data_IF_889166266009
#
_entry.id   IF_889166266009
#
_cell.length_a   1.000
_cell.length_b   1.000
_cell.length_c   1.000
_cell.angle_alpha   90.00
_cell.angle_beta   90.00
_cell.angle_gamma   90.00
#
_symmetry.space_group_name_H-M   'P 1'
#
loop_
_entity.id
_entity.type
_entity.pdbx_description
1 polymer ?
#
# COMPACT_ATOMS: atom_id res chain seq x y z
N UNK A 1 7.39 -5.41 18.71
CA UNK A 1 7.23 -6.37 17.51
C UNK A 1 6.54 -5.30 16.97
N UNK A 2 7.19 -5.20 15.51
CA UNK A 2 6.78 -3.69 14.15
C UNK A 2 5.94 -3.66 14.05
N UNK A 3 5.89 -3.04 12.89
CA UNK A 3 4.45 -2.50 12.02
C UNK A 3 4.06 -3.78 11.62
N UNK A 4 2.99 -4.04 11.98
CA UNK A 4 1.83 -4.61 11.53
C UNK A 4 0.98 -4.39 9.91
N UNK A 5 1.15 -5.47 9.18
CA UNK A 5 0.90 -5.17 8.00
C UNK A 5 -0.57 -6.17 7.80
N UNK A 6 -1.98 -5.26 7.11
CA UNK A 6 -2.98 -6.49 7.15
C UNK A 6 -3.44 -6.04 5.57
N UNK A 7 -3.83 -6.78 4.77
CA UNK A 7 -3.96 -7.00 3.36
C UNK A 7 -3.69 -8.37 2.44
N UNK A 8 -4.07 -8.34 1.39
CA UNK A 8 -4.15 -9.07 -0.03
C UNK A 8 -2.58 -9.27 -0.44
N UNK A 9 -2.30 -10.65 -0.97
CA UNK A 9 -1.34 -11.21 -1.74
C UNK A 9 -2.12 -11.47 -3.16
N UNK A 10 -1.58 -10.82 -3.77
CA UNK A 10 -1.88 -10.91 -5.38
C UNK A 10 -0.80 -11.39 -6.18
N UNK A 11 -1.28 -12.44 -7.51
CA UNK A 11 -0.40 -12.19 -8.26
C UNK A 11 -0.46 -11.51 -9.77
N UNK A 12 0.34 -11.33 -10.04
CA UNK A 12 0.25 -10.04 -11.51
C UNK A 12 0.44 -10.73 -12.49
N UNK A 13 0.17 -11.26 -13.70
CA UNK A 13 0.15 -12.24 -14.60
C UNK A 13 0.40 -10.99 -15.79
N UNK A 14 1.31 -10.74 -16.27
CA UNK A 14 1.43 -9.75 -17.72
C UNK A 14 1.74 -10.24 -18.84
N UNK A 15 0.83 -9.83 -19.91
CA UNK A 15 1.28 -10.48 -21.02
C UNK A 15 1.49 -9.44 -22.19
N UNK A 16 2.75 -9.10 -22.40
CA UNK A 16 2.97 -8.72 -23.60
C UNK A 16 3.35 -8.91 -25.08
N UNK A 17 2.98 -8.11 -26.27
CA UNK A 17 2.76 -8.73 -27.56
C UNK A 17 4.17 -8.19 -27.87
N UNK A 18 5.06 -9.89 -28.93
CA UNK A 18 5.95 -9.50 -29.76
C UNK A 18 5.93 -8.95 -30.57
N UNK A 19 5.27 -9.13 -31.20
CA UNK A 19 4.97 -7.78 -32.42
C UNK A 19 3.68 -6.87 -32.45
N UNK A 20 3.32 -6.40 -33.23
CA UNK A 20 2.22 -5.15 -33.31
C UNK A 20 0.79 -6.03 -32.59
N UNK A 21 0.28 -5.63 -31.77
CA UNK A 21 -0.52 -6.14 -30.83
C UNK A 21 -2.08 -5.66 -31.47
N UNK A 22 -2.90 -7.13 -32.25
CA UNK A 22 -3.60 -7.10 -32.88
C UNK A 22 -5.19 -7.41 -31.60
N UNK A 23 -5.81 -6.47 -31.32
CA UNK A 23 -7.10 -6.29 -30.90
C UNK A 23 -7.75 -7.60 -31.14
N UNK A 24 -8.50 -8.50 -30.09
CA UNK A 24 -9.08 -9.22 -30.38
C UNK A 24 -8.45 -11.07 -31.19
N UNK A 25 -6.95 -10.44 -31.22
CA UNK A 25 -6.78 -11.71 -32.19
C UNK A 25 -5.83 -12.35 -31.03
N UNK A 26 -5.32 -13.37 -31.81
CA UNK A 26 -3.85 -14.14 -30.93
C UNK A 26 -2.63 -13.39 -31.48
N UNK A 27 -2.40 -13.07 -30.39
CA UNK A 27 -0.89 -12.69 -30.14
C UNK A 27 0.12 -13.23 -29.36
N UNK A 28 1.22 -13.29 -30.25
CA UNK A 28 2.73 -14.01 -29.95
C UNK A 28 3.20 -13.24 -29.10
N UNK A 29 3.94 -13.88 -27.92
CA UNK A 29 4.47 -12.41 -26.71
C UNK A 29 4.80 -13.55 -25.66
N UNK A 30 5.72 -12.83 -24.60
CA UNK A 30 5.93 -13.44 -23.28
C UNK A 30 4.79 -13.19 -22.56
N UNK A 31 4.78 -13.88 -21.20
CA UNK A 31 4.35 -14.05 -20.11
C UNK A 31 4.65 -13.76 -19.12
N UNK A 32 4.93 -13.06 -17.73
CA UNK A 32 5.94 -13.07 -16.65
C UNK A 32 4.45 -12.70 -15.55
N UNK A 33 4.60 -13.99 -14.88
CA UNK A 33 4.27 -13.68 -13.28
C UNK A 33 5.16 -13.45 -12.18
N UNK A 34 4.85 -12.48 -11.69
CA UNK A 34 5.40 -11.61 -10.24
C UNK A 34 4.18 -11.47 -9.26
N UNK A 35 5.39 -12.06 -7.98
CA UNK A 35 4.27 -11.06 -6.91
C UNK A 35 4.06 -10.11 -6.98
N UNK A 36 2.57 -9.62 -6.05
CA UNK A 36 2.08 -8.44 -5.82
C UNK A 36 0.86 -8.34 -4.79
N UNK A 37 0.19 -6.97 -5.06
CA UNK A 37 -0.59 -7.01 -4.28
C UNK A 37 -0.12 -5.77 -2.83
N UNK A 38 -0.72 -4.52 -2.98
CA UNK A 38 -0.51 -3.33 -2.45
C UNK A 38 0.50 -3.70 -0.74
N UNK A 39 -0.21 -4.17 0.35
CA UNK A 39 -0.05 -4.58 1.07
C UNK A 39 1.68 -5.96 1.40
N UNK A 40 1.48 -6.48 0.27
CA UNK A 40 2.60 -7.51 0.01
C UNK A 40 3.77 -6.20 -0.27
N UNK A 41 3.91 -5.46 -1.40
CA UNK A 41 4.53 -4.74 -1.56
C UNK A 41 4.66 -3.87 -0.47
N UNK A 42 4.15 -3.24 0.55
CA UNK A 42 4.24 -2.23 1.66
C UNK A 42 5.02 -3.12 2.79
N UNK A 43 4.70 -4.07 3.24
CA UNK A 43 5.21 -5.17 4.24
C UNK A 43 6.88 -5.23 3.82
N UNK A 44 6.95 -5.56 2.42
CA UNK A 44 8.89 -5.87 1.86
C UNK A 44 8.60 -4.59 1.95
N UNK A 45 8.67 -3.29 1.61
CA UNK A 45 8.98 -1.92 1.36
C UNK A 45 9.71 -1.70 3.01
N UNK A 46 8.87 -1.92 4.41
CA UNK A 46 8.74 -1.59 5.49
C UNK A 46 10.30 -2.99 5.87
N UNK A 47 10.22 -3.86 5.37
CA UNK A 47 11.33 -4.65 5.63
C UNK A 47 12.86 -4.60 4.80
N UNK A 48 12.55 -3.79 3.69
CA UNK A 48 14.09 -3.25 3.00
C UNK A 48 14.36 -2.51 3.58
N UNK A 49 13.74 -1.46 4.42
CA UNK A 49 13.94 -0.55 5.29
C UNK A 49 14.90 -1.05 6.35
N UNK A 50 15.27 -2.25 6.90
CA UNK A 50 15.67 -3.11 8.16
C UNK A 50 15.03 -3.02 9.41
N UNK A 51 13.56 -2.60 9.05
CA UNK A 51 12.34 -3.47 9.85
C UNK A 51 11.70 -4.64 9.53
N UNK A 52 11.45 -5.05 10.91
CA UNK A 52 10.84 -6.42 11.22
C UNK A 52 9.04 -6.77 11.19
N UNK A 53 8.43 -5.92 10.04
CA UNK A 53 7.13 -5.98 10.24
C UNK A 53 6.43 -7.57 10.32
N UNK A 54 5.06 -7.37 10.69
CA UNK A 54 4.51 -8.49 10.99
C UNK A 54 3.70 -8.75 9.48
N UNK A 55 3.40 -9.40 8.83
CA UNK A 55 2.24 -9.63 7.78
C UNK A 55 1.04 -10.29 7.72
N UNK A 56 -0.01 -10.14 8.48
CA UNK A 56 -1.45 -10.48 8.37
C UNK A 56 -2.00 -10.95 6.83
N UNK A 57 -2.07 -11.95 6.39
CA UNK A 57 -2.51 -12.10 5.11
C UNK A 57 -2.72 -13.88 4.58
N UNK A 58 -3.06 -13.93 3.21
CA UNK A 58 -3.29 -15.29 2.93
C UNK A 58 -2.34 -15.82 1.84
N UNK A 59 -2.13 -17.02 1.69
CA UNK A 59 -1.39 -17.48 0.58
C UNK A 59 -2.01 -18.58 -0.25
N UNK A 60 -1.80 -18.73 -1.60
CA UNK A 60 -2.55 -20.47 -1.43
C UNK A 60 -1.60 -21.43 -1.05
N UNK A 61 -2.00 -22.57 -1.72
CA UNK A 61 -1.12 -23.92 -1.62
C UNK A 61 -0.38 -24.33 -2.57
N UNK A 62 0.04 -23.23 -3.55
CA UNK A 62 1.40 -23.82 -4.78
C UNK A 62 2.33 -23.46 -4.06
N UNK A 63 3.71 -23.77 -5.42
CA UNK A 63 4.86 -23.75 -5.25
C UNK A 63 4.82 -21.22 -5.34
N UNK A 64 3.86 -20.96 -5.89
CA UNK A 64 4.38 -19.56 -5.59
C UNK A 64 4.05 -19.06 -4.58
N UNK A 65 2.92 -19.47 -3.62
CA UNK A 65 2.16 -19.42 -2.46
C UNK A 65 3.43 -19.40 -1.61
N UNK A 66 4.67 -20.55 -1.79
CA UNK A 66 5.77 -20.94 -0.64
C UNK A 66 6.69 -19.90 -0.92
N UNK A 67 6.79 -19.43 -2.09
CA UNK A 67 7.80 -18.57 -2.66
C UNK A 67 7.46 -17.00 -2.22
N UNK A 68 6.03 -16.74 -2.20
CA UNK A 68 6.16 -15.75 -1.51
C UNK A 68 6.18 -15.60 -0.11
N UNK A 69 6.28 -16.59 0.47
CA UNK A 69 6.20 -16.96 1.93
C UNK A 69 7.71 -17.20 2.17
N UNK A 70 8.52 -17.64 1.61
CA UNK A 70 9.99 -17.83 1.44
C UNK A 70 10.58 -16.41 1.58
N UNK A 71 10.56 -15.19 0.22
CA UNK A 71 10.83 -14.16 -0.18
C UNK A 71 10.20 -13.06 0.91
N UNK A 72 9.20 -13.07 1.66
CA UNK A 72 8.93 -12.54 3.05
C UNK A 72 10.18 -12.70 3.71
N UNK A 73 9.95 -14.08 4.20
CA UNK A 73 10.91 -14.29 5.67
C UNK A 73 12.47 -13.95 5.09
N UNK A 74 13.18 -14.44 3.84
CA UNK A 74 14.45 -13.63 3.63
C UNK A 74 14.41 -12.27 3.68
N UNK A 75 13.53 -11.35 3.91
CA UNK A 75 13.42 -10.03 4.32
C UNK A 75 13.00 -9.73 5.51
N UNK A 76 12.95 -10.67 6.63
CA UNK A 76 13.04 -10.63 7.67
C UNK A 76 11.20 -10.26 8.42
N UNK A 77 10.45 -10.43 7.50
CA UNK A 77 9.07 -10.20 7.76
C UNK A 77 8.56 -11.59 8.67
N UNK A 78 7.85 -11.60 9.46
CA UNK A 78 7.03 -12.10 10.42
C UNK A 78 6.12 -12.78 9.54
N UNK A 79 6.08 -14.28 8.90
CA UNK A 79 5.36 -14.38 8.56
C UNK A 79 4.11 -15.36 9.02
N UNK A 80 4.37 -15.54 10.46
CA UNK A 80 3.54 -16.65 11.66
C UNK A 80 2.22 -16.45 11.48
N UNK A 81 1.19 -15.15 10.67
CA UNK A 81 0.24 -14.96 10.63
C UNK A 81 -0.47 -15.01 9.12
N UNK A 82 0.44 -15.15 8.52
CA UNK A 82 -0.18 -15.99 7.10
C UNK A 82 -0.93 -17.57 7.18
N UNK A 83 -2.20 -17.45 6.95
CA UNK A 83 -2.57 -18.86 6.83
C UNK A 83 -2.45 -19.20 5.00
N UNK A 84 -2.51 -20.46 4.53
CA UNK A 84 -2.20 -21.15 3.62
C UNK A 84 -4.21 -21.43 3.11
N UNK A 85 -4.78 -21.40 2.16
CA UNK A 85 -6.09 -21.91 1.58
C UNK A 85 -6.03 -21.99 0.47
N UNK A 86 -6.71 -23.01 -0.50
CA UNK A 86 -6.61 -22.77 -1.48
C UNK A 86 -7.01 -22.08 -2.89
N UNK A 87 -7.91 -20.62 -2.12
CA UNK A 87 -7.82 -19.45 -2.84
C UNK A 87 -7.14 -18.43 -2.25
N UNK A 88 -5.81 -18.40 -1.82
CA UNK A 88 -5.34 -17.37 -0.54
C UNK A 88 -4.82 -16.36 -1.18
N UNK A 89 -4.57 -16.59 -2.77
CA UNK A 89 -4.06 -15.34 -3.38
C UNK A 89 -4.84 -14.87 -3.93
N UNK A 90 -4.86 -13.46 -4.73
CA UNK A 90 -5.71 -12.65 -5.86
C UNK A 90 -4.80 -12.90 -6.77
N UNK A 91 -5.58 -12.81 -8.08
CA UNK A 91 -4.90 -12.66 -9.39
C UNK A 91 -5.15 -11.12 -9.97
N UNK A 92 -4.25 -10.70 -10.51
CA UNK A 92 -4.27 -9.17 -11.92
C UNK A 92 -3.98 -10.39 -13.11
N UNK A 93 -5.02 -9.89 -14.06
CA UNK A 93 -4.20 -10.43 -15.09
C UNK A 93 -4.48 -9.29 -16.43
N UNK A 94 -2.98 -8.74 -16.97
CA UNK A 94 -3.41 -7.67 -17.72
C UNK A 94 -2.68 -8.25 -19.10
N UNK A 95 -3.47 -7.45 -20.09
CA UNK A 95 -2.81 -7.29 -21.43
C UNK A 95 -2.02 -6.23 -21.80
N UNK A 96 -0.94 -6.09 -22.38
CA UNK A 96 -0.28 -4.82 -22.42
C UNK A 96 -0.43 -4.60 -24.42
N UNK A 97 -0.45 -3.47 -24.61
CA UNK A 97 0.28 -2.95 -25.78
C UNK A 97 1.59 -3.22 -26.62
N UNK A 98 2.11 -2.49 -27.43
CA UNK A 98 3.27 -2.39 -27.43
C UNK A 98 3.64 -0.55 -27.12
N UNK A 99 2.92 0.05 -26.86
CA UNK A 99 3.12 1.50 -26.00
C UNK A 99 3.60 1.02 -24.30
N UNK A 100 2.98 0.17 -24.13
CA UNK A 100 3.19 -0.48 -22.44
C UNK A 100 1.56 -0.02 -21.98
N UNK A 101 0.47 0.37 -22.31
CA UNK A 101 -0.92 0.07 -21.89
C UNK A 101 -1.40 -1.04 -21.50
N UNK A 102 -1.95 -0.89 -20.72
CA UNK A 102 -2.97 -2.05 -20.34
C UNK A 102 -4.02 -2.05 -21.21
N UNK A 103 -4.43 -2.82 -22.57
CA UNK A 103 -5.20 -2.84 -23.20
C UNK A 103 -6.98 -3.46 -22.58
N UNK A 104 -6.51 -4.73 -21.51
CA UNK A 104 -7.32 -5.40 -20.75
C UNK A 104 -7.08 -5.84 -19.68
N UNK A 105 -7.66 -6.09 -18.72
CA UNK A 105 -7.36 -6.29 -17.65
C UNK A 105 -8.46 -7.35 -16.43
N UNK A 106 -8.25 -8.67 -15.94
CA UNK A 106 -9.21 -9.04 -14.80
C UNK A 106 -8.69 -9.03 -13.35
N UNK A 107 -8.92 -9.03 -12.33
CA UNK A 107 -8.85 -8.82 -11.35
C UNK A 107 -9.69 -9.80 -10.39
N UNK A 108 -9.18 -10.70 -10.00
CA UNK A 108 -9.80 -11.68 -9.16
C UNK A 108 -9.28 -11.88 -7.52
N UNK A 109 -10.12 -11.50 -6.61
CA UNK A 109 -9.86 -11.21 -5.67
C UNK A 109 -9.58 -12.20 -4.38
N UNK A 110 -8.85 -12.48 -4.11
CA UNK A 110 -8.88 -13.13 -2.75
C UNK A 110 -9.75 -13.37 -1.22
N UNK A 111 -10.28 -14.76 -1.16
CA UNK A 111 -10.80 -14.75 -0.16
C UNK A 111 -10.49 -14.50 1.04
N UNK A 112 -10.51 -13.27 1.99
CA UNK A 112 -10.03 -12.98 2.89
C UNK A 112 -10.62 -13.29 4.00
N UNK A 113 -11.86 -14.02 4.11
CA UNK A 113 -12.50 -14.30 5.22
C UNK A 113 -11.85 -15.41 6.56
N UNK A 114 -10.75 -16.44 6.07
CA UNK A 114 -10.25 -17.28 6.92
C UNK A 114 -9.56 -16.00 7.97
N UNK A 115 -9.20 -14.88 7.53
CA UNK A 115 -8.77 -14.20 8.45
C UNK A 115 -9.58 -13.59 9.89
N UNK A 116 -11.14 -13.55 9.57
CA UNK A 116 -11.73 -13.12 10.46
C UNK A 116 -11.22 -14.29 11.92
N UNK A 117 -11.25 -15.38 11.74
CA UNK A 117 -10.85 -16.34 12.99
C UNK A 117 -9.61 -16.53 13.55
N UNK A 118 -8.59 -15.89 12.29
CA UNK A 118 -7.38 -15.97 13.20
C UNK A 118 -7.33 -14.87 14.09
N UNK A 119 -7.80 -13.88 13.93
CA UNK A 119 -7.91 -12.40 14.54
C UNK A 119 -8.57 -12.41 15.58
N UNK A 120 -10.07 -13.12 15.83
CA UNK A 120 -10.63 -13.59 16.86
C UNK A 120 -10.17 -14.63 17.82
N UNK A 121 -9.47 -15.05 17.46
CA UNK A 121 -8.16 -15.88 18.39
C UNK A 121 -6.84 -15.86 18.27
N UNK A 122 -6.30 -14.82 17.21
CA UNK A 122 -4.94 -13.94 18.04
C UNK A 122 -5.04 -12.85 17.64
N UNK A 123 -5.93 -11.96 17.42
CA UNK A 123 -5.56 -10.40 17.22
C UNK A 123 -4.94 -9.78 18.66
N UNK A 124 -5.52 -10.65 20.08
CA UNK A 124 -4.44 -9.93 21.15
C UNK A 124 -3.13 -10.22 20.97
N UNK A 125 -2.56 -11.29 20.33
CA UNK A 125 -1.17 -11.44 20.57
C UNK A 125 -0.68 -10.65 19.13
N UNK A 126 -1.04 -10.25 18.07
CA UNK A 126 -0.76 -9.84 16.74
C UNK A 126 -0.71 -8.33 17.38
N UNK A 127 -1.89 -7.67 18.12
CA UNK A 127 -1.88 -6.02 17.78
C UNK A 127 -1.23 -5.39 19.83
N UNK A 128 -1.67 -6.56 20.07
CA UNK A 128 -1.15 -5.96 21.74
C UNK A 128 0.47 -5.33 22.04
N UNK A 129 1.31 -5.42 20.92
CA UNK A 129 3.09 -4.89 21.05
C UNK A 129 3.14 -4.34 19.58
N UNK A 130 2.19 -4.28 19.12
CA UNK A 130 2.23 -3.73 17.30
C UNK A 130 2.67 -1.86 17.99
N UNK A 131 3.89 -1.62 16.82
CA UNK A 131 4.17 -0.24 17.16
C UNK A 131 3.17 0.89 16.40
N UNK A 132 2.61 0.19 14.87
CA UNK A 132 1.19 0.44 14.52
C UNK A 132 0.71 -0.13 13.58
N UNK A 133 -0.60 0.19 13.11
CA UNK A 133 -1.29 -0.69 11.75
C UNK A 133 -0.86 -0.35 10.60
N UNK A 134 -0.81 -0.96 9.53
CA UNK A 134 -0.74 -0.65 8.10
C UNK A 134 -1.93 -1.57 7.11
N UNK A 135 -3.26 -0.83 6.90
CA UNK A 135 -4.36 -1.29 6.89
C UNK A 135 -4.55 -1.52 5.44
N UNK A 136 -4.95 -2.50 4.49
CA UNK A 136 -5.68 -2.28 3.29
C UNK A 136 -7.34 -2.13 3.56
N UNK A 137 -7.75 -1.02 3.23
CA UNK A 137 -9.09 -1.04 3.94
C UNK A 137 -10.45 -1.60 2.91
N UNK A 138 -9.97 -1.96 2.08
CA UNK A 138 -11.22 -2.20 1.00
C UNK A 138 -11.03 -4.04 1.20
N UNK A 139 -10.73 -4.65 2.22
CA UNK A 139 -10.89 -5.71 2.08
C UNK A 139 -12.39 -5.90 3.07
N UNK A 140 -12.58 -7.08 3.55
CA UNK A 140 -14.02 -7.75 4.56
C UNK A 140 -14.24 -6.35 5.46
N UNK A 141 -15.24 -6.24 5.74
CA UNK A 141 -15.57 -4.90 6.39
C UNK A 141 -15.50 -5.68 8.07
N UNK A 142 -16.10 -7.19 7.93
CA UNK A 142 -15.79 -7.91 9.46
C UNK A 142 -14.38 -7.96 9.63
N UNK A 143 -13.30 -7.93 8.83
CA UNK A 143 -12.33 -7.98 9.27
C UNK A 143 -11.81 -6.82 9.45
N UNK A 144 -12.13 -5.61 8.79
CA UNK A 144 -11.72 -4.06 9.31
C UNK A 144 -11.96 -3.87 10.41
N UNK A 145 -13.25 -4.16 10.57
CA UNK A 145 -14.08 -3.93 11.90
C UNK A 145 -13.12 -4.57 12.76
N UNK A 146 -12.45 -5.58 13.00
CA UNK A 146 -11.55 -5.84 14.37
C UNK A 146 -10.41 -5.55 13.90
N UNK A 147 -10.00 -4.79 13.32
CA UNK A 147 -8.72 -4.00 13.33
C UNK A 147 -8.81 -2.80 13.78
N UNK A 148 -10.06 -2.60 13.97
CA UNK A 148 -9.94 -0.99 14.36
C UNK A 148 -10.67 -1.49 15.52
N UNK A 149 -11.23 -2.33 16.22
CA UNK A 149 -11.25 -2.73 17.70
C UNK A 149 -10.06 -2.97 18.35
N UNK A 150 -9.21 -3.44 18.02
CA UNK A 150 -7.94 -4.29 18.57
C UNK A 150 -7.08 -2.77 18.34
N UNK A 151 -6.97 -1.87 17.09
CA UNK A 151 -6.41 -0.52 17.26
C UNK A 151 -6.25 0.20 18.48
N UNK A 152 -8.14 0.29 18.88
CA UNK A 152 -8.70 1.07 20.10
C UNK A 152 -8.14 0.73 21.15
N UNK A 153 -8.38 -0.69 21.18
CA UNK A 153 -8.45 -1.46 22.62
C UNK A 153 -6.50 -1.36 23.18
N UNK A 154 -5.79 -1.64 21.78
CA UNK A 154 -3.98 -1.17 22.60
C UNK A 154 -3.48 -0.03 22.10
N UNK A 155 -4.94 1.43 21.95
CA UNK A 155 -4.12 2.38 21.30
C UNK A 155 -3.26 2.57 20.61
N UNK A 156 -3.40 1.87 19.29
CA UNK A 156 -2.89 1.71 18.22
C UNK A 156 -2.97 2.25 17.05
N UNK A 157 -1.86 3.52 16.06
CA UNK A 157 -2.38 4.09 14.99
C UNK A 157 -2.66 3.48 13.99
N UNK A 158 -3.43 3.50 12.54
CA UNK A 158 -4.26 2.93 11.77
C UNK A 158 -4.06 3.58 11.01
N UNK A 159 -3.01 2.77 9.82
CA UNK A 159 -2.90 3.87 8.92
C UNK A 159 -3.24 2.96 7.34
N UNK A 160 -3.71 4.16 6.24
CA UNK A 160 -4.61 3.28 5.58
C UNK A 160 -4.08 3.25 4.44
N UNK A 161 -4.06 2.46 3.58
CA UNK A 161 -4.34 2.29 1.99
C UNK A 161 -5.36 1.55 1.39
N UNK A 162 -5.42 1.98 -0.23
CA UNK A 162 -6.85 0.53 -0.62
C UNK A 162 -5.85 0.75 -2.40
N UNK A 163 -6.63 -1.03 -2.76
CA UNK A 163 -5.98 -1.49 -3.88
C UNK A 163 -7.15 -0.91 -4.97
N UNK A 164 -8.28 -0.87 -4.71
CA UNK A 164 -9.67 -0.35 -5.24
C UNK A 164 -10.20 0.54 -4.23
N UNK A 165 -10.65 2.20 -5.17
CA UNK A 165 -10.74 3.21 -4.35
C UNK A 165 -12.96 3.08 -4.67
N UNK A 166 -13.22 2.20 -5.58
CA UNK A 166 -14.87 1.92 -5.94
C UNK A 166 -15.04 1.29 -4.07
N UNK A 167 -14.48 0.40 -3.99
CA UNK A 167 -14.89 -0.23 -2.82
C UNK A 167 -14.76 0.64 -1.80
N UNK A 168 -13.97 1.39 -0.97
CA UNK A 168 -13.42 2.46 -0.37
C UNK A 168 -14.46 3.39 0.26
N UNK A 169 -14.87 4.04 -1.27
CA UNK A 169 -16.40 4.98 -1.18
C UNK A 169 -17.46 4.47 -0.32
N UNK A 170 -17.71 3.45 -0.72
CA UNK A 170 -18.74 2.75 0.01
C UNK A 170 -18.46 2.50 1.88
N UNK A 171 -17.59 2.88 2.30
CA UNK A 171 -16.58 2.85 3.45
C UNK A 171 -15.74 3.74 4.01
N UNK A 172 -16.31 4.84 3.99
CA UNK A 172 -16.38 6.29 4.28
C UNK A 172 -16.34 6.86 6.19
N UNK A 173 -16.83 5.72 6.64
CA UNK A 173 -16.94 5.61 8.22
C UNK A 173 -15.53 4.80 8.68
N UNK A 174 -14.96 3.72 7.97
CA UNK A 174 -13.76 3.56 8.27
C UNK A 174 -12.63 5.24 8.08
N UNK A 175 -12.48 4.96 6.85
CA UNK A 175 -11.51 6.34 6.65
C UNK A 175 -11.64 7.31 7.57
N UNK A 176 -12.56 7.51 8.45
CA UNK A 176 -13.13 8.78 9.34
C UNK A 176 -12.33 8.17 11.11
N UNK A 177 -12.36 6.64 11.31
CA UNK A 177 -11.19 5.96 11.61
C UNK A 177 -9.72 5.99 11.70
N UNK A 178 -8.73 6.22 10.41
CA UNK A 178 -7.71 6.20 10.45
C UNK A 178 -7.14 7.78 10.98
N UNK A 179 -5.84 6.74 11.54
CA UNK A 179 -4.76 8.27 11.66
C UNK A 179 -4.52 8.62 10.70
N UNK A 180 -4.27 8.39 9.27
CA UNK A 180 -4.25 8.87 8.11
C UNK A 180 -4.38 7.76 6.61
N UNK A 181 -4.53 8.41 5.92
CA UNK A 181 -4.88 7.77 4.30
C UNK A 181 -4.60 8.09 3.06
N UNK A 182 -3.51 7.10 2.59
CA UNK A 182 -3.26 7.89 1.06
C UNK A 182 -3.43 7.40 -0.20
N UNK A 183 -3.69 8.06 -0.79
CA UNK A 183 -4.50 8.27 -2.56
C UNK A 183 -3.66 8.27 -3.56
N UNK A 184 -3.59 8.16 -5.19
CA UNK A 184 -3.88 9.10 -6.09
C UNK A 184 -4.93 10.38 -6.18
N UNK A 185 -4.42 11.12 -7.09
CA UNK A 185 -4.52 12.22 -8.06
C UNK A 185 -6.37 11.58 -7.96
N UNK A 186 -6.18 10.59 -9.03
CA UNK A 186 -7.78 9.79 -9.80
C UNK A 186 -8.61 9.17 -8.45
N UNK A 187 -7.68 8.46 -7.68
CA UNK A 187 -8.37 8.18 -6.52
C UNK A 187 -9.27 9.13 -5.54
N UNK A 188 -8.35 9.88 -5.48
CA UNK A 188 -9.24 11.16 -4.68
C UNK A 188 -10.77 12.03 -5.45
N UNK A 189 -10.29 12.13 -6.64
CA UNK A 189 -11.59 12.34 -7.53
C UNK A 189 -12.85 11.24 -7.49
N UNK A 190 -12.36 10.39 -7.37
CA UNK A 190 -13.23 9.32 -7.14
C UNK A 190 -14.07 9.61 -5.46
N UNK A 191 -13.84 9.49 -4.84
CA UNK A 191 -14.15 9.61 -3.17
C UNK A 191 -14.87 10.93 -3.15
N UNK A 192 -14.12 11.68 -3.44
CA UNK A 192 -14.83 13.13 -3.25
C UNK A 192 -15.85 13.23 -4.77
N UNK A 193 -16.20 12.61 -5.54
CA UNK A 193 -17.06 13.26 -6.90
C UNK A 193 -16.81 14.23 -8.07
N UNK A 194 -15.20 14.06 -7.96
CA UNK A 194 -15.05 15.53 -8.24
C UNK A 194 -13.62 15.39 -9.21
N UNK A 195 -12.91 16.46 -10.43
CA UNK A 195 -11.62 16.51 -10.94
C UNK A 195 -10.99 16.91 -10.64
N UNK A 196 -9.99 16.54 -10.39
CA UNK A 196 -8.68 16.82 -9.73
C UNK A 196 -7.62 17.18 -11.00
N UNK A 197 -8.09 16.91 -11.82
CA UNK A 197 -6.72 16.59 -13.18
C UNK A 197 -5.82 17.71 -13.16
N UNK A 198 -7.01 18.66 -13.34
CA UNK A 198 -5.89 20.49 -13.87
C UNK A 198 -5.54 20.97 -12.65
N UNK A 199 -5.71 20.37 -11.42
CA UNK A 199 -5.17 21.30 -10.27
C UNK A 199 -4.23 21.43 -10.32
N UNK A 200 -3.56 22.87 -9.99
CA UNK A 200 -2.29 23.33 -9.35
C UNK A 200 -1.98 22.42 -7.86
N UNK A 201 -0.40 22.78 -7.44
CA UNK A 201 -0.35 22.10 -6.14
C UNK A 201 -1.10 22.67 -5.00
N UNK A 202 -0.81 24.10 -5.22
CA UNK A 202 -1.54 25.39 -4.20
C UNK A 202 -2.87 24.94 -4.21
N UNK A 203 -3.66 24.67 -5.23
CA UNK A 203 -5.16 24.42 -5.72
C UNK A 203 -5.14 23.15 -4.66
N UNK A 204 -4.39 22.28 -4.69
CA UNK A 204 -4.67 20.80 -4.36
C UNK A 204 -4.73 20.53 -2.57
N UNK A 205 -3.77 21.82 -2.13
CA UNK A 205 -3.39 21.90 -1.20
C UNK A 205 -4.85 22.69 -0.19
N UNK A 206 -5.31 24.02 -0.61
CA UNK A 206 -6.77 24.23 -0.15
C UNK A 206 -8.16 23.32 -0.50
N UNK A 207 -7.88 22.55 -1.36
CA UNK A 207 -9.04 21.44 -1.72
C UNK A 207 -8.89 20.47 -0.11
N UNK A 208 -7.27 19.97 0.05
CA UNK A 208 -7.56 18.90 0.38
C UNK A 208 -7.90 19.66 1.73
N UNK A 209 -7.23 20.28 2.24
CA UNK A 209 -7.63 21.49 3.99
C UNK A 209 -9.12 21.28 3.66
N UNK A 210 -9.80 21.74 2.60
CA UNK A 210 -11.78 21.94 2.86
C UNK A 210 -12.02 20.08 3.24
N UNK A 211 -11.60 19.33 1.93
CA UNK A 211 -12.04 18.17 1.95
C UNK A 211 -12.36 16.97 3.64
N UNK A 212 -10.52 17.05 3.95
CA UNK A 212 -10.62 16.47 4.80
C UNK A 212 -11.50 17.04 6.76
N UNK A 213 -11.75 18.20 6.55
CA UNK A 213 -12.87 18.65 7.52
C UNK A 213 -14.10 18.32 6.92
N UNK A 214 -14.50 18.61 5.94
CA UNK A 214 -15.93 17.90 5.55
C UNK A 214 -16.45 16.73 5.98
N UNK A 215 -15.29 16.09 5.13
CA UNK A 215 -15.23 14.17 4.99
C UNK A 215 -15.11 13.79 6.95
N UNK A 216 -14.51 14.36 7.85
CA UNK A 216 -14.14 14.40 8.59
C UNK A 216 -13.30 12.68 9.01
N UNK A 217 -12.09 13.15 7.89
CA UNK A 217 -11.11 12.49 8.07
C UNK A 217 -9.62 13.17 8.48
N UNK A 218 -8.87 12.78 9.26
CA UNK A 218 -8.12 12.93 10.51
C UNK A 218 -6.90 13.62 9.40
N UNK A 219 -6.23 12.63 8.72
CA UNK A 219 -5.13 12.98 7.92
C UNK A 219 -5.26 12.52 6.23
N UNK A 220 -4.53 13.46 5.39
CA UNK A 220 -5.04 12.58 3.95
C UNK A 220 -3.51 13.49 3.28
N UNK A 221 -3.15 12.38 2.32
CA UNK A 221 -2.38 12.67 1.32
C UNK A 221 -2.53 12.44 0.19
N UNK A 222 -2.64 12.94 -1.17
CA UNK A 222 -2.77 13.04 -1.86
C UNK A 222 -1.50 12.90 -2.91
N UNK A 223 -0.78 11.70 -3.86
CA UNK A 223 -0.14 11.71 -4.48
C UNK A 223 -0.08 12.33 -5.71
N UNK A 224 0.48 12.94 -6.41
CA UNK A 224 0.43 13.55 -7.77
C UNK A 224 1.60 13.44 -8.79
N UNK A 225 1.85 11.86 -8.69
CA UNK A 225 2.39 11.33 -9.72
C UNK A 225 4.07 11.93 -9.71
N UNK A 226 4.74 12.97 -10.77
CA UNK A 226 5.60 12.97 -11.21
C UNK A 226 5.98 14.53 -10.34
N UNK A 227 4.93 15.09 -10.18
CA UNK A 227 4.91 16.40 -9.01
C UNK A 227 5.13 16.49 -7.92
N UNK A 228 5.11 15.08 -7.16
CA UNK A 228 5.23 15.17 -5.40
C UNK A 228 3.80 14.42 -5.00
N UNK A 229 3.54 14.85 -3.38
CA UNK A 229 2.77 14.79 -2.72
C UNK A 229 2.00 15.86 -2.18
N UNK A 230 0.41 16.37 -2.45
CA UNK A 230 0.36 16.77 -1.06
C UNK A 230 -0.66 16.49 0.01
N UNK A 231 -0.46 17.31 1.19
CA UNK A 231 -0.95 16.43 2.17
C UNK A 231 -2.00 17.79 3.57
N UNK A 232 -2.66 16.93 3.66
CA UNK A 232 -3.28 18.04 4.61
C UNK A 232 -4.17 17.22 5.91
N UNK A 233 -4.55 17.82 7.33
CA UNK A 233 -4.82 17.40 8.15
C UNK A 233 -6.12 18.17 8.66
N UNK A 234 -6.92 17.45 9.29
CA UNK A 234 -8.30 18.20 10.08
C UNK A 234 -8.22 19.37 11.23
N UNK A 235 -7.05 19.40 11.42
CA UNK A 235 -6.35 20.58 12.44
C UNK A 235 -6.11 21.86 11.50
N UNK A 236 -5.79 21.53 10.60
CA UNK A 236 -5.54 22.81 9.58
C UNK A 236 -3.89 22.44 9.07
N UNK A 237 -3.20 21.59 9.32
CA UNK A 237 -2.02 21.94 8.70
C UNK A 237 -2.23 21.48 7.65
N UNK A 238 -1.01 21.65 6.27
CA UNK A 238 -0.86 21.15 5.24
C UNK A 238 0.02 21.86 4.76
N UNK A 239 0.83 20.65 3.68
CA UNK A 239 2.09 20.77 2.76
C UNK A 239 2.02 20.09 1.80
N UNK A 240 3.48 20.42 1.35
CA UNK A 240 3.75 19.68 -0.17
C UNK A 240 5.12 19.21 0.09
N UNK A 241 5.21 17.93 -0.40
CA UNK A 241 6.62 16.87 -0.46
C UNK A 241 6.45 16.79 -1.89
N UNK A 242 7.62 17.79 -2.98
CA UNK A 242 8.01 17.36 -4.06
C UNK A 242 8.88 16.28 -4.62
N UNK A 243 8.15 15.83 -5.84
CA UNK A 243 8.96 14.56 -6.20
C UNK A 243 10.52 14.75 -6.18
N UNK A 244 11.28 13.66 -6.00
CA UNK A 244 12.49 13.23 -6.69
C UNK A 244 12.83 13.40 -7.97
N UNK A 245 13.48 14.26 -8.95
CA UNK A 245 14.08 13.57 -10.37
C UNK A 245 14.78 12.54 -10.35
N UNK A 246 14.34 11.41 -11.20
CA UNK A 246 14.65 10.19 -11.32
C UNK A 246 14.20 9.66 -12.43
N UNK A 247 15.64 8.55 -13.36
CA UNK A 247 15.78 8.13 -14.45
C UNK A 247 14.51 6.76 -14.08
N UNK A 248 13.16 7.18 -14.40
CA UNK A 248 11.97 6.41 -14.48
C UNK A 248 11.87 4.89 -15.29
N UNK A 249 12.06 3.69 -14.63
CA UNK A 249 12.27 2.53 -15.40
C UNK A 249 10.82 2.03 -15.33
N UNK A 250 10.27 1.93 -14.26
CA UNK A 250 8.92 1.42 -13.99
C UNK A 250 8.10 2.15 -12.98
N UNK A 251 6.88 2.64 -12.72
CA UNK A 251 6.54 3.02 -12.06
C UNK A 251 5.32 2.39 -11.39
N UNK A 252 5.29 0.55 -11.14
CA UNK A 252 4.54 -0.25 -10.36
C UNK A 252 5.19 -0.39 -9.09
N UNK A 253 4.17 0.05 -8.23
CA UNK A 253 4.64 -0.19 -6.70
C UNK A 253 5.25 0.89 -5.90
N UNK A 254 5.62 2.25 -7.15
CA UNK A 254 5.75 3.35 -6.34
C UNK A 254 4.73 4.21 -5.20
N UNK A 255 3.23 3.93 -5.23
CA UNK A 255 2.75 4.17 -4.27
C UNK A 255 2.50 3.76 -3.05
N UNK A 256 2.74 2.46 -3.18
CA UNK A 256 2.98 1.42 -2.37
C UNK A 256 4.32 1.36 -1.30
N UNK A 257 5.09 1.99 -2.22
CA UNK A 257 6.51 2.69 -1.20
C UNK A 257 6.53 3.95 -0.55
N UNK A 258 6.01 4.28 -1.42
CA UNK A 258 5.38 5.96 -0.64
C UNK A 258 4.35 5.85 0.45
N UNK A 259 3.25 5.14 0.76
CA UNK A 259 2.56 4.10 1.57
C UNK A 259 3.45 4.03 2.68
N UNK A 260 4.29 3.09 2.48
CA UNK A 260 5.13 2.05 3.53
C UNK A 260 6.44 3.30 4.07
N UNK A 261 6.97 4.18 3.24
CA UNK A 261 7.94 5.34 3.47
C UNK A 261 6.75 6.13 4.67
N UNK A 262 6.00 6.67 4.60
CA UNK A 262 4.94 7.54 5.54
C UNK A 262 4.70 6.66 7.03
N UNK A 263 4.54 5.43 6.43
CA UNK A 263 3.92 4.40 7.38
C UNK A 263 4.84 4.59 8.55
N UNK A 264 6.49 4.02 8.40
CA UNK A 264 7.70 3.81 8.91
C UNK A 264 7.66 5.93 9.77
N UNK A 265 7.75 6.36 9.03
CA UNK A 265 8.50 8.11 9.16
C UNK A 265 7.52 8.43 10.69
N UNK A 266 6.19 8.38 10.19
CA UNK A 266 5.03 8.23 11.27
C UNK A 266 5.36 7.64 12.62
N UNK A 267 5.53 6.28 12.49
CA UNK A 267 5.20 4.87 13.45
C UNK A 267 6.61 5.85 14.42
N UNK A 268 7.81 5.86 13.72
CA UNK A 268 8.78 6.02 14.27
C UNK A 268 9.10 7.82 14.72
N UNK A 269 8.20 8.71 15.17
CA UNK A 269 7.72 9.87 15.66
C UNK A 269 8.19 11.25 14.81
N UNK A 270 8.32 10.91 13.14
CA UNK A 270 8.22 11.93 12.26
C UNK A 270 6.97 12.54 12.17
N UNK A 271 7.51 13.82 11.67
CA UNK A 271 6.51 14.47 11.51
C UNK A 271 5.74 14.69 10.01
N UNK A 272 4.50 15.24 9.34
CA UNK A 272 3.94 14.74 8.00
C UNK A 272 4.83 15.22 7.42
N UNK A 273 5.67 16.26 7.28
CA UNK A 273 6.48 16.75 6.00
C UNK A 273 7.95 15.56 6.40
N UNK A 274 8.45 14.92 6.90
CA UNK A 274 9.50 14.20 6.90
C UNK A 274 9.19 12.68 6.46
N UNK A 275 8.05 12.72 7.34
CA UNK A 275 7.33 11.36 6.68
C UNK A 275 6.98 11.15 5.49
N UNK A 276 6.45 12.19 4.89
CA UNK A 276 5.87 12.63 3.08
C UNK A 276 7.67 12.70 2.44
N UNK A 277 8.61 13.04 3.09
CA UNK A 277 9.80 13.10 2.49
C UNK A 277 10.39 11.20 2.29
N UNK A 278 10.25 10.64 3.44
CA UNK A 278 10.90 9.46 3.72
C UNK A 278 9.95 8.68 2.64
N UNK A 279 8.43 8.59 2.66
CA UNK A 279 8.03 8.57 1.76
C UNK A 279 8.57 8.57 -0.40
N UNK A 280 8.70 9.68 -0.51
CA UNK A 280 8.96 10.08 -1.64
C UNK A 280 10.47 9.90 -1.92
N UNK A 281 11.32 9.38 -0.94
CA UNK A 281 13.01 8.48 -1.23
C UNK A 281 12.37 7.29 -1.22
N UNK A 282 11.08 6.34 -0.90
CA UNK A 282 11.56 4.97 -0.90
C UNK A 282 10.88 5.03 -2.68
N UNK A 283 9.21 5.68 -3.02
CA UNK A 283 8.71 5.55 -4.17
C UNK A 283 10.00 6.06 -5.17
N UNK A 284 11.04 7.15 -4.99
CA UNK A 284 11.67 7.24 -6.38
C UNK A 284 12.77 6.34 -6.19
N UNK A 285 13.75 5.32 -5.55
CA UNK A 285 14.16 4.30 -5.92
C UNK A 285 13.76 3.21 -5.95
N UNK A 286 12.20 3.14 -5.51
CA UNK A 286 11.19 1.95 -6.26
C UNK A 286 11.07 1.92 -8.06
N UNK A 287 11.07 3.09 -8.14
CA UNK A 287 10.66 3.44 -9.46
C UNK A 287 12.17 3.10 -10.85
N UNK A 288 13.25 3.54 -9.74
CA UNK A 288 14.52 3.38 -10.83
C UNK A 288 14.79 1.92 -11.02
N UNK A 289 14.02 0.91 -10.29
CA UNK A 289 14.89 -0.11 -10.87
C UNK A 289 13.15 -1.17 -11.85
N UNK A 290 13.42 -2.51 -11.65
CA UNK A 290 11.97 -3.14 -12.43
C UNK A 290 11.35 -3.97 -11.46
N UNK A 291 11.77 -4.07 -10.08
CA UNK A 291 11.28 -4.43 -9.12
C UNK A 291 10.15 -3.56 -8.29
N UNK A 292 8.87 -4.23 -7.96
CA UNK A 292 7.79 -2.92 -7.46
C UNK A 292 7.70 -3.40 -5.86
N UNK A 293 9.08 -3.19 -5.36
CA UNK A 293 9.60 -2.47 -4.35
C UNK A 293 10.86 -2.18 -3.65
N UNK A 294 10.96 -1.40 -2.81
CA UNK A 294 12.29 -0.38 -3.12
C UNK A 294 13.36 -0.98 -2.41
N UNK A 295 14.54 -0.64 -3.23
CA UNK A 295 15.77 -1.42 -3.12
C UNK A 295 16.26 -1.29 -0.97
N UNK A 296 17.40 -2.28 -0.04
CA UNK A 296 17.66 -2.20 0.68
C UNK A 296 17.86 -0.38 1.18
N UNK A 297 17.60 0.11 2.30
CA UNK A 297 18.24 1.15 3.06
C UNK A 297 18.10 0.94 4.83
N UNK A 298 18.85 1.67 5.50
CA UNK A 298 19.47 1.53 6.75
C UNK A 298 18.42 2.19 7.19
N UNK A 299 18.09 2.26 8.88
CA UNK A 299 17.23 3.31 9.46
C UNK A 299 17.52 4.82 9.54
N UNK A 300 18.81 4.43 10.08
CA UNK A 300 19.58 6.04 10.12
C UNK A 300 19.83 6.79 8.86
N UNK A 301 19.49 6.24 7.54
CA UNK A 301 19.58 6.68 6.12
C UNK A 301 18.78 8.08 6.64
N UNK A 302 17.13 7.52 7.31
CA UNK A 302 16.78 8.54 7.62
C UNK A 302 16.38 9.08 8.91
N UNK A 303 17.29 9.16 9.37
CA UNK A 303 17.34 10.02 11.03
C UNK A 303 16.31 8.80 12.24
N UNK A 304 16.08 7.64 11.63
CA UNK A 304 14.88 6.56 12.48
C UNK A 304 15.88 6.16 13.84
N UNK A 305 15.38 6.47 15.01
CA UNK A 305 15.86 5.91 16.22
C UNK A 305 14.71 4.80 16.44
N UNK A 306 15.23 3.22 15.66
CA UNK A 306 14.63 2.33 16.04
C UNK A 306 15.14 1.20 17.08
N UNK A 307 14.33 0.59 18.20
CA UNK A 307 14.54 -0.16 19.27
C UNK A 307 15.31 -1.21 18.43
N UNK A 308 17.04 -1.55 18.91
CA UNK A 308 17.42 -2.70 18.45
C UNK A 308 16.71 -3.74 19.22
N UNK A 309 16.40 -4.61 18.13
CA UNK A 309 15.73 -6.21 18.94
C UNK A 309 16.65 -6.84 18.23
N UNK A 310 17.41 -7.57 19.30
CA UNK A 310 18.34 -9.05 19.33
C UNK A 310 17.32 -9.96 18.77
#
# INVERSE_FOLDING_TARGET
MGIVVLGAVFVDIKGYPQDVYIPGGRNAGRIEQVPGGVSRNVVEDIANVELRPTFVSLVDDTGLGEDVVRQLRNHKVNTDYMLRTPDGMGTWLAVFNNDGDVCAAISKRPDLRPLIALLDEKGDEIFRDADSIALELDMDKEIVKRVFAYAQKYHKSVYAVVSNMTIAVERRDFLQQTDYFVCNRQEAGILFIEDFEDKTVEQMQQILLQKVKSANIPRMIVTLGEVGAVYATADGESGFCPAQPVHVRDTTGAGDAFFAGITIGLTYGKGMQDACAIGTRLAAATICTLENVCPRFMPGEFGLEVPVTD
#
